data_IF_634761595746
#
_entry.id   IF_634761595746
#
_cell.length_a   1.000
_cell.length_b   1.000
_cell.length_c   1.000
_cell.angle_alpha   90.00
_cell.angle_beta   90.00
_cell.angle_gamma   90.00
#
_symmetry.space_group_name_H-M   'P 1'
#
loop_
_entity.id
_entity.type
_entity.pdbx_description
1 polymer ?
#
# COMPACT_ATOMS: atom_id res chain seq x y z
N UNK A 1 -2.05 -9.13 -12.73
CA UNK A 1 -2.07 -10.59 -11.85
C UNK A 1 -3.23 -11.87 -12.16
N UNK A 2 -2.51 -12.66 -12.33
CA UNK A 2 -3.32 -14.07 -12.96
C UNK A 2 -4.28 -14.60 -12.14
N UNK A 3 -5.37 -14.98 -12.68
CA UNK A 3 -6.35 -15.24 -11.74
C UNK A 3 -5.85 -16.51 -10.65
N UNK A 4 -6.56 -16.92 -9.54
CA UNK A 4 -6.21 -17.61 -8.76
C UNK A 4 -7.21 -18.71 -9.37
N UNK A 5 -6.80 -20.24 -8.86
CA UNK A 5 -7.64 -21.33 -9.34
C UNK A 5 -8.89 -21.29 -8.90
N UNK A 6 -9.25 -20.45 -7.77
CA UNK A 6 -10.74 -20.18 -7.29
C UNK A 6 -11.42 -19.10 -8.06
N UNK A 7 -11.21 -18.49 -8.46
CA UNK A 7 -11.85 -17.74 -9.43
C UNK A 7 -11.99 -18.36 -10.57
N UNK A 8 -11.28 -19.05 -11.16
CA UNK A 8 -11.46 -19.91 -12.44
C UNK A 8 -12.08 -20.83 -12.06
N UNK A 9 -12.20 -21.61 -11.12
CA UNK A 9 -13.49 -22.62 -10.44
C UNK A 9 -14.41 -21.98 -10.50
N UNK A 10 -14.74 -21.00 -10.41
CA UNK A 10 -16.14 -20.00 -9.60
C UNK A 10 -16.85 -19.95 -10.76
N UNK A 11 -15.69 -19.23 -11.75
CA UNK A 11 -16.42 -18.47 -12.84
C UNK A 11 -16.70 -19.92 -13.57
N UNK A 12 -17.14 -20.77 -13.24
CA UNK A 12 -18.00 -21.32 -14.50
C UNK A 12 -19.51 -21.30 -13.55
N UNK A 13 -19.99 -21.06 -12.54
CA UNK A 13 -21.22 -20.76 -12.44
C UNK A 13 -21.45 -19.66 -12.57
N UNK A 14 -20.61 -18.57 -12.50
CA UNK A 14 -21.16 -16.81 -12.34
C UNK A 14 -21.74 -16.79 -13.91
N UNK A 15 -22.54 -15.87 -13.31
CA UNK A 15 -23.40 -14.96 -15.06
C UNK A 15 -22.64 -14.39 -15.32
N UNK A 16 -21.08 -13.45 -14.86
CA UNK A 16 -20.64 -12.82 -15.19
C UNK A 16 -19.29 -12.70 -14.53
N UNK A 17 -18.25 -12.14 -15.25
CA UNK A 17 -16.58 -12.34 -14.42
C UNK A 17 -16.50 -10.54 -14.72
N UNK A 18 -16.26 -9.76 -13.98
CA UNK A 18 -15.59 -8.72 -14.31
C UNK A 18 -14.15 -8.56 -13.75
N UNK A 19 -13.33 -8.08 -14.53
CA UNK A 19 -11.39 -8.02 -14.68
C UNK A 19 -11.00 -6.76 -14.64
N UNK A 20 -10.15 -6.55 -13.49
CA UNK A 20 -9.64 -5.23 -13.62
C UNK A 20 -8.34 -5.63 -14.41
N UNK A 21 -7.94 -5.93 -15.28
CA UNK A 21 -6.99 -6.13 -16.74
C UNK A 21 -7.27 -6.99 -17.71
N UNK A 22 -6.91 -6.28 -18.82
CA UNK A 22 -7.62 -6.35 -20.39
C UNK A 22 -6.49 -8.24 -20.65
N UNK A 23 -7.28 -8.96 -21.30
CA UNK A 23 -7.00 -10.45 -21.71
C UNK A 23 -8.20 -10.71 -20.87
N UNK A 24 -7.95 -11.79 -19.77
CA UNK A 24 -8.44 -12.54 -18.58
C UNK A 24 -9.68 -13.18 -19.43
N UNK A 25 -9.99 -12.83 -20.38
CA UNK A 25 -11.47 -13.50 -20.91
C UNK A 25 -10.41 -15.18 -21.20
N UNK A 26 -9.29 -15.52 -21.73
CA UNK A 26 -9.04 -16.69 -22.26
C UNK A 26 -8.59 -17.43 -20.64
N UNK A 27 -9.52 -16.71 -19.90
CA UNK A 27 -9.38 -17.89 -18.17
C UNK A 27 -10.34 -18.04 -17.90
N UNK A 28 -11.62 -17.83 -18.62
CA UNK A 28 -12.88 -18.18 -18.27
C UNK A 28 -13.78 -18.17 -19.71
N UNK A 29 -13.31 -18.95 -20.00
CA UNK A 29 -13.76 -19.82 -20.79
C UNK A 29 -15.64 -20.15 -21.11
N UNK A 30 -15.98 -20.28 -21.73
CA UNK A 30 -17.73 -20.30 -21.19
C UNK A 30 -18.48 -18.54 -20.09
N UNK A 31 -17.66 -18.26 -20.15
CA UNK A 31 -18.38 -17.16 -18.91
C UNK A 31 -17.87 -15.91 -19.34
N UNK A 32 -19.82 -14.92 -19.43
CA UNK A 32 -19.55 -13.56 -19.83
C UNK A 32 -18.09 -13.17 -19.23
N UNK A 33 -17.27 -12.46 -20.02
CA UNK A 33 -15.95 -11.36 -18.88
C UNK A 33 -16.06 -9.97 -19.82
N UNK A 34 -15.84 -8.92 -18.30
CA UNK A 34 -15.89 -7.57 -18.88
C UNK A 34 -14.60 -6.89 -17.84
N UNK A 35 -13.79 -6.13 -18.96
CA UNK A 35 -12.59 -5.37 -18.44
C UNK A 35 -13.15 -3.94 -18.00
N UNK A 36 -13.86 -3.87 -16.55
CA UNK A 36 -14.38 -2.71 -15.90
C UNK A 36 -12.87 -1.82 -15.62
N UNK A 37 -12.12 -2.57 -14.97
CA UNK A 37 -11.07 -2.05 -14.21
C UNK A 37 -11.57 -2.55 -12.66
N UNK A 38 -10.35 -1.95 -11.69
CA UNK A 38 -11.05 -2.07 -10.20
C UNK A 38 -11.63 -1.07 -9.73
N UNK A 39 -12.89 -0.86 -9.04
CA UNK A 39 -13.62 -0.36 -8.82
C UNK A 39 -12.44 0.99 -7.47
N UNK A 40 -12.50 2.38 -7.86
CA UNK A 40 -11.82 2.56 -6.87
C UNK A 40 -12.92 3.81 -6.15
N UNK A 41 -12.36 4.21 -4.59
CA UNK A 41 -13.50 4.66 -4.21
C UNK A 41 -13.40 6.13 -4.38
N UNK A 42 -14.65 7.08 -4.68
CA UNK A 42 -14.62 8.19 -5.09
C UNK A 42 -13.93 9.25 -4.87
N UNK A 43 -14.14 9.06 -3.06
CA UNK A 43 -13.51 10.51 -2.59
C UNK A 43 -12.10 10.26 -3.07
N UNK A 44 -11.13 9.41 -2.99
CA UNK A 44 -9.96 9.40 -3.76
C UNK A 44 -9.48 9.95 -4.83
N UNK A 45 -10.73 9.78 -5.58
CA UNK A 45 -10.61 11.12 -6.81
C UNK A 45 -10.73 12.90 -6.85
N UNK A 46 -11.81 12.67 -5.62
CA UNK A 46 -12.91 14.02 -5.33
C UNK A 46 -11.86 14.98 -4.50
N UNK A 47 -10.94 13.99 -3.55
CA UNK A 47 -10.91 14.73 -2.32
C UNK A 47 -9.41 15.17 -2.41
N UNK A 48 -8.59 15.36 -3.38
CA UNK A 48 -7.41 15.27 -3.59
C UNK A 48 -7.19 16.82 -2.91
N UNK A 49 -6.37 16.30 -1.89
CA UNK A 49 -5.30 17.61 -1.27
C UNK A 49 -4.24 18.18 -1.61
N UNK A 50 -3.78 18.93 -1.53
CA UNK A 50 -2.64 19.47 -1.99
C UNK A 50 -1.44 19.04 -1.11
N UNK A 51 -0.18 18.41 -2.17
CA UNK A 51 0.85 17.30 -1.36
C UNK A 51 1.46 18.61 0.18
N UNK A 52 1.48 19.60 -0.02
CA UNK A 52 2.13 20.53 0.58
C UNK A 52 1.31 20.33 1.88
N UNK A 53 0.09 20.86 1.85
CA UNK A 53 -0.92 20.78 2.80
C UNK A 53 -1.19 19.45 3.63
N UNK A 54 -1.10 18.20 2.96
CA UNK A 54 -0.93 17.00 3.56
C UNK A 54 0.21 16.98 4.02
N UNK A 55 1.24 17.25 3.86
CA UNK A 55 2.43 16.82 4.72
C UNK A 55 2.41 17.54 5.81
N UNK A 56 2.00 19.12 5.60
CA UNK A 56 2.12 19.84 7.02
C UNK A 56 0.76 19.58 8.05
N UNK A 57 -0.20 18.82 7.74
CA UNK A 57 -1.08 18.16 8.44
C UNK A 57 -1.19 16.81 8.73
N UNK A 58 0.28 15.98 8.40
CA UNK A 58 0.79 14.92 9.19
C UNK A 58 2.69 15.10 9.82
N UNK A 59 2.45 16.52 10.35
CA UNK A 59 3.42 16.89 10.92
C UNK A 59 4.89 16.95 10.65
N UNK A 60 5.09 16.64 8.61
CA UNK A 60 6.21 16.30 8.03
C UNK A 60 6.25 17.97 7.73
N UNK A 61 7.93 17.72 7.21
CA UNK A 61 8.20 19.02 6.23
C UNK A 61 7.58 19.21 5.11
N UNK A 62 7.40 20.06 4.78
CA UNK A 62 6.69 19.90 3.07
C UNK A 62 7.79 20.17 2.18
N UNK A 63 8.95 20.58 1.93
CA UNK A 63 10.33 20.89 1.31
C UNK A 63 10.69 19.80 0.94
N UNK A 64 10.35 18.55 1.91
CA UNK A 64 11.21 17.45 1.82
C UNK A 64 10.82 16.39 1.00
N UNK A 65 11.26 15.62 0.53
CA UNK A 65 11.02 14.49 -0.21
C UNK A 65 10.41 13.31 0.94
N UNK A 66 8.99 12.64 0.75
CA UNK A 66 8.52 11.85 1.77
C UNK A 66 8.46 10.37 1.12
N UNK A 67 8.87 9.23 1.94
CA UNK A 67 8.70 7.65 1.13
C UNK A 67 7.27 7.75 2.14
N UNK A 68 6.49 6.65 1.07
CA UNK A 68 5.39 6.21 1.96
C UNK A 68 5.78 4.69 1.77
N UNK A 69 6.10 3.94 2.81
CA UNK A 69 6.43 2.39 2.59
C UNK A 69 5.13 1.61 3.26
N UNK A 70 4.69 0.98 2.42
CA UNK A 70 3.53 -0.21 3.38
C UNK A 70 3.38 -1.99 2.72
N UNK A 71 3.80 -2.54 3.60
CA UNK A 71 3.83 -3.99 3.41
C UNK A 71 2.67 -4.58 3.98
N UNK A 72 1.01 -3.73 4.15
CA UNK A 72 0.17 -4.96 4.34
C UNK A 72 -0.10 -4.23 5.33
N UNK A 73 -1.35 -4.88 5.72
CA UNK A 73 -2.06 -5.20 7.34
C UNK A 73 -1.31 -6.14 7.87
N UNK A 74 -0.82 -7.28 7.97
CA UNK A 74 0.15 -8.13 8.72
C UNK A 74 1.37 -7.53 8.34
N UNK A 75 2.19 -6.66 7.88
CA UNK A 75 3.34 -6.23 7.76
C UNK A 75 4.36 -6.84 6.54
N UNK A 76 5.74 -6.54 6.39
CA UNK A 76 6.29 -7.14 4.78
C UNK A 76 7.42 -7.39 6.72
N UNK A 77 8.20 -8.20 7.00
CA UNK A 77 9.39 -8.82 7.69
C UNK A 77 10.31 -8.02 7.07
N UNK A 78 10.58 -8.55 5.70
CA UNK A 78 11.63 -7.97 5.02
C UNK A 78 11.69 -6.50 4.53
N UNK A 79 10.69 -6.09 4.16
CA UNK A 79 10.71 -4.69 3.88
C UNK A 79 10.82 -3.88 5.30
N UNK A 80 10.21 -4.16 6.35
CA UNK A 80 10.77 -3.82 7.71
C UNK A 80 12.16 -3.50 8.02
N UNK A 81 12.92 -4.74 8.06
CA UNK A 81 14.57 -4.96 8.33
C UNK A 81 14.87 -3.81 7.19
N UNK A 82 14.48 -4.55 6.20
CA UNK A 82 15.26 -3.33 5.05
C UNK A 82 15.34 -1.67 5.31
N UNK A 83 14.31 -1.02 5.66
CA UNK A 83 13.69 0.00 6.49
C UNK A 83 14.84 0.34 8.03
N UNK A 84 14.49 -1.00 8.90
CA UNK A 84 15.68 -0.75 9.75
C UNK A 84 16.74 -0.13 9.88
N UNK A 85 17.36 -1.50 8.91
CA UNK A 85 18.94 -1.39 8.49
C UNK A 85 19.50 0.05 7.85
N UNK A 86 19.02 0.77 6.91
CA UNK A 86 19.21 1.83 5.97
C UNK A 86 18.45 3.26 6.88
N UNK A 87 17.85 3.25 7.90
CA UNK A 87 17.70 4.91 8.38
C UNK A 87 18.22 5.59 8.51
N UNK A 88 19.57 5.29 8.30
CA UNK A 88 20.77 6.19 8.79
C UNK A 88 20.90 7.05 7.28
N UNK A 89 20.53 6.65 6.53
CA UNK A 89 20.99 6.73 5.00
C UNK A 89 19.78 7.90 4.42
N UNK A 90 18.26 7.39 5.26
CA UNK A 90 17.11 8.06 4.87
C UNK A 90 17.33 9.62 5.24
N UNK A 91 17.78 9.53 6.68
CA UNK A 91 18.69 11.08 7.65
C UNK A 91 19.38 11.54 6.67
N UNK A 92 20.58 10.94 6.18
CA UNK A 92 21.44 11.66 5.54
C UNK A 92 21.21 12.13 3.90
N UNK A 93 20.21 11.55 3.36
CA UNK A 93 20.04 11.83 2.01
C UNK A 93 19.09 13.31 2.53
N UNK A 94 18.61 13.49 3.82
CA UNK A 94 17.49 14.46 4.10
C UNK A 94 15.81 14.11 3.34
N UNK A 95 15.61 12.64 3.51
CA UNK A 95 14.33 12.22 3.14
C UNK A 95 13.62 12.32 4.50
N UNK A 96 12.20 11.78 4.24
CA UNK A 96 11.16 11.40 5.47
C UNK A 96 10.52 10.13 4.61
N UNK A 97 10.22 9.04 6.36
CA UNK A 97 9.47 8.18 5.85
C UNK A 97 8.58 8.16 6.77
N UNK A 98 7.08 7.86 6.23
CA UNK A 98 5.87 7.36 6.66
C UNK A 98 6.14 5.98 6.19
N UNK A 99 5.86 5.00 7.39
CA UNK A 99 6.73 3.31 7.56
C UNK A 99 5.24 2.91 8.10
N UNK A 100 4.07 2.01 7.05
CA UNK A 100 3.33 1.09 7.58
C UNK A 100 4.09 -0.31 7.53
N UNK A 101 4.49 -0.36 9.52
CA UNK A 101 5.25 -1.78 9.73
C UNK A 101 4.27 -2.72 9.93
N UNK A 102 2.78 -2.50 9.97
CA UNK A 102 2.01 -3.63 10.16
C UNK A 102 1.94 -4.15 11.64
N UNK A 103 1.04 -4.87 11.93
CA UNK A 103 0.86 -5.30 13.25
C UNK A 103 1.92 -6.44 14.12
N UNK A 104 2.55 -7.25 13.06
CA UNK A 104 3.24 -8.56 13.70
C UNK A 104 4.60 -7.52 14.17
N UNK A 105 5.18 -6.63 13.75
CA UNK A 105 5.95 -6.09 14.20
C UNK A 105 5.93 -4.48 14.88
N UNK A 106 5.15 -4.40 14.78
CA UNK A 106 4.87 -2.94 15.06
C UNK A 106 5.08 -2.76 16.77
N UNK A 107 4.87 -3.39 17.37
CA UNK A 107 5.31 -3.80 18.43
C UNK A 107 6.87 -3.63 19.46
N UNK A 108 7.52 -4.35 18.06
CA UNK A 108 9.07 -4.42 18.98
C UNK A 108 10.08 -2.81 17.59
N UNK A 109 9.31 -2.72 16.87
CA UNK A 109 9.29 -1.16 16.06
C UNK A 109 9.42 0.02 17.03
N UNK A 110 8.20 0.17 17.82
CA UNK A 110 8.00 1.08 18.71
C UNK A 110 8.56 1.03 19.97
N UNK A 111 9.02 0.04 20.59
CA UNK A 111 9.95 0.18 21.65
C UNK A 111 11.08 0.58 21.06
N UNK A 112 11.67 1.15 19.75
CA UNK A 112 12.69 0.64 19.53
C UNK A 112 13.49 2.78 19.98
N UNK A 113 14.11 2.74 20.52
CA UNK A 113 14.27 4.30 20.97
C UNK A 113 14.80 5.04 19.52
N UNK A 114 15.67 4.67 18.88
CA UNK A 114 15.99 4.99 17.75
C UNK A 114 15.25 5.32 16.62
N UNK A 115 13.54 5.21 16.42
CA UNK A 115 12.89 5.36 15.50
C UNK A 115 11.62 6.15 16.68
N UNK A 116 12.01 6.67 17.42
CA UNK A 116 10.68 7.81 17.92
C UNK A 116 11.37 9.25 17.33
N UNK A 117 12.06 9.37 16.86
CA UNK A 117 12.89 10.78 16.15
C UNK A 117 12.08 10.96 14.95
N UNK A 118 11.97 9.65 13.95
CA UNK A 118 11.76 9.66 12.54
C UNK A 118 9.82 9.22 12.37
N UNK A 119 9.05 9.17 13.13
CA UNK A 119 7.53 8.75 12.70
C UNK A 119 6.46 9.23 12.99
N UNK A 120 5.92 10.04 12.33
CA UNK A 120 4.36 9.85 13.18
C UNK A 120 3.37 8.90 12.58
N UNK A 121 3.09 8.04 13.59
CA UNK A 121 2.59 6.88 13.45
C UNK A 121 0.98 7.01 13.90
N UNK A 122 0.81 7.49 12.38
CA UNK A 122 -1.26 7.18 12.75
C UNK A 122 -1.56 5.84 12.85
N UNK A 123 -2.47 4.95 13.72
CA UNK A 123 -3.50 4.02 13.34
C UNK A 123 -4.39 4.71 12.80
N UNK A 124 -4.87 3.89 11.99
CA UNK A 124 -5.96 3.52 11.29
C UNK A 124 -6.49 1.96 10.53
#
# INVERSE_FOLDING_TARGET
>A
SLPGKTNIFNAKKAKAVFTAYPGMEHFFPNTKTYFLGNPIRKNIITDITDSKTAKEKLGLDPEKITILSVGGSLGSRTLNNGWKNNLNKVKENNLQLIWQTGKTDFASLAADENLETLMHTEYS
#
